data_IF_345486997994
#
_entry.id   IF_345486997994
#
_cell.length_a   1.000
_cell.length_b   1.000
_cell.length_c   1.000
_cell.angle_alpha   90.00
_cell.angle_beta   90.00
_cell.angle_gamma   90.00
#
_symmetry.space_group_name_H-M   'P 1'
#
loop_
_entity.id
_entity.type
_entity.pdbx_description
1 polymer ?
#
# COMPACT_ATOMS: atom_id res chain seq x y z
N UNK A 1 2.63 15.66 -15.85
CA UNK A 1 3.51 14.15 -15.33
C UNK A 1 3.16 14.48 -13.55
N UNK A 2 2.72 13.24 -12.53
CA UNK A 2 2.69 13.33 -11.32
C UNK A 2 3.35 13.26 -10.21
N UNK A 3 4.47 13.95 -10.19
CA UNK A 3 5.60 13.68 -9.66
C UNK A 3 5.96 13.76 -8.15
N UNK A 4 5.01 13.84 -7.34
CA UNK A 4 4.75 14.04 -5.97
C UNK A 4 3.63 13.33 -5.23
N UNK A 5 3.11 13.09 -4.36
CA UNK A 5 2.16 12.58 -3.81
C UNK A 5 2.07 12.49 -2.35
N UNK A 6 1.11 12.50 -1.66
CA UNK A 6 0.66 12.37 -0.61
C UNK A 6 0.56 11.02 0.15
N UNK A 7 1.15 10.43 0.85
CA UNK A 7 0.74 9.30 1.69
C UNK A 7 0.92 9.24 3.07
N UNK A 8 0.09 9.26 4.16
CA UNK A 8 0.20 9.76 5.30
C UNK A 8 -0.46 8.85 6.52
N UNK A 9 -1.50 8.23 6.08
CA UNK A 9 -1.51 7.41 7.16
C UNK A 9 -1.44 6.63 7.78
N UNK A 10 -1.68 5.98 8.83
CA UNK A 10 -0.92 5.07 9.77
C UNK A 10 -0.98 3.88 8.86
N UNK A 11 -0.36 2.94 9.54
CA UNK A 11 -0.08 1.57 9.05
C UNK A 11 -1.51 0.44 8.77
N UNK A 12 -2.40 0.79 10.10
CA UNK A 12 -3.46 0.14 10.14
C UNK A 12 -4.89 1.15 9.58
N UNK A 13 -4.60 1.81 9.76
CA UNK A 13 -5.81 3.20 8.44
C UNK A 13 -5.54 2.83 7.53
N UNK A 14 -4.53 3.16 6.73
CA UNK A 14 -4.07 2.20 5.22
C UNK A 14 -4.71 0.97 5.07
N UNK A 15 -4.04 0.18 6.02
CA UNK A 15 -4.92 -1.41 5.91
C UNK A 15 -6.37 -1.69 5.71
N UNK A 16 -7.03 -0.57 6.62
CA UNK A 16 -8.26 -0.84 7.00
C UNK A 16 -8.86 -0.20 5.76
N UNK A 17 -8.32 1.04 5.27
CA UNK A 17 -9.23 1.74 3.95
C UNK A 17 -8.52 0.73 2.58
N UNK A 18 -7.70 -0.06 2.76
CA UNK A 18 -8.09 -1.17 1.46
C UNK A 18 -8.85 -2.48 2.04
N UNK A 19 -10.04 -2.49 2.36
CA UNK A 19 -10.14 -3.63 2.46
C UNK A 19 -11.21 -3.82 1.12
N UNK A 20 -11.04 -5.21 0.83
CA UNK A 20 -12.00 -5.26 -0.44
C UNK A 20 -12.27 -6.82 -0.43
N UNK A 21 -13.56 -7.31 -1.28
CA UNK A 21 -14.14 -8.59 -1.25
C UNK A 21 -13.54 -9.56 -2.04
N UNK A 22 -13.24 -11.05 -2.10
CA UNK A 22 -12.42 -11.56 -2.89
C UNK A 22 -13.34 -12.25 -3.73
N UNK A 23 -12.84 -13.04 -4.57
CA UNK A 23 -13.70 -13.86 -5.62
C UNK A 23 -14.93 -14.39 -4.67
N UNK A 24 -15.18 -14.87 -3.73
CA UNK A 24 -16.15 -15.38 -2.63
C UNK A 24 -17.02 -13.96 -2.27
N UNK A 25 -16.65 -13.36 -1.97
CA UNK A 25 -17.71 -11.94 -1.69
C UNK A 25 -17.03 -11.71 -0.59
N UNK A 26 -16.09 -12.85 0.00
CA UNK A 26 -15.90 -12.28 1.62
C UNK A 26 -15.50 -11.27 1.50
N UNK A 27 -15.43 -10.21 2.88
CA UNK A 27 -14.43 -9.61 2.86
C UNK A 27 -13.22 -9.66 3.33
N UNK A 28 -11.84 -8.99 2.92
CA UNK A 28 -10.68 -9.38 3.54
C UNK A 28 -10.20 -8.18 3.89
N UNK A 29 -8.94 -7.73 4.56
CA UNK A 29 -7.98 -6.82 4.44
C UNK A 29 -6.87 -7.66 3.95
N UNK A 30 -5.82 -6.93 3.69
CA UNK A 30 -4.95 -7.08 2.68
C UNK A 30 -3.63 -7.04 3.37
N UNK A 31 -2.57 -7.95 3.89
CA UNK A 31 -1.64 -8.17 4.40
C UNK A 31 -0.25 -7.48 4.26
N UNK A 32 0.30 -7.03 5.45
CA UNK A 32 1.64 -6.37 4.46
C UNK A 32 3.18 -7.12 4.44
N UNK A 33 3.13 -6.52 3.86
CA UNK A 33 5.19 -7.28 3.27
C UNK A 33 6.28 -6.21 3.75
N UNK A 34 6.94 -6.55 4.64
CA UNK A 34 7.81 -5.40 4.44
C UNK A 34 7.38 -3.95 5.10
N UNK A 35 6.51 -4.03 6.47
CA UNK A 35 5.94 -3.04 6.60
C UNK A 35 6.77 -1.97 7.80
N UNK A 36 7.76 -2.61 8.02
CA UNK A 36 9.39 -1.46 8.51
C UNK A 36 9.50 -0.23 7.23
N UNK A 37 9.14 -0.66 6.09
CA UNK A 37 10.01 -0.03 4.62
C UNK A 37 8.60 0.88 4.53
N UNK A 38 7.51 0.88 5.60
CA UNK A 38 6.51 2.25 5.44
C UNK A 38 6.74 3.75 5.85
N UNK A 39 7.40 4.37 5.28
CA UNK A 39 7.47 5.79 5.84
C UNK A 39 6.43 6.70 5.53
N UNK A 40 5.36 6.90 6.42
CA UNK A 40 4.47 7.94 6.29
C UNK A 40 4.36 9.52 6.09
N UNK A 41 3.79 9.90 4.56
CA UNK A 41 4.21 11.79 4.52
C UNK A 41 3.44 12.36 3.92
N UNK A 42 3.10 13.35 3.95
CA UNK A 42 2.56 14.32 3.19
C UNK A 42 2.92 14.87 1.73
N UNK A 43 4.02 14.82 1.58
CA UNK A 43 5.32 14.74 0.47
C UNK A 43 5.84 13.67 -0.20
N UNK A 44 5.75 12.88 -0.60
CA UNK A 44 6.85 11.47 -1.11
C UNK A 44 7.10 12.07 -2.92
N UNK A 45 8.25 11.93 -3.19
CA UNK A 45 9.29 12.27 -4.15
C UNK A 45 9.37 11.03 -4.71
N UNK A 46 9.88 10.88 -6.18
CA UNK A 46 10.67 9.67 -6.64
C UNK A 46 11.69 9.43 -5.47
N UNK A 47 11.80 8.11 -6.14
CA UNK A 47 12.92 7.41 -5.57
C UNK A 47 12.85 7.03 -4.22
N UNK A 48 11.35 7.52 -3.15
CA UNK A 48 10.58 6.85 -2.00
C UNK A 48 9.88 5.85 -1.99
N UNK A 49 9.79 4.96 -1.32
CA UNK A 49 8.78 3.64 -1.16
C UNK A 49 7.93 4.07 -0.23
N UNK A 50 6.43 3.76 -1.42
CA UNK A 50 5.11 3.89 -1.26
C UNK A 50 4.57 2.64 -1.51
N UNK A 51 3.16 2.77 -0.52
CA UNK A 51 2.79 1.09 0.14
C UNK A 51 2.00 0.89 -1.58
N UNK A 52 2.08 -0.24 -2.46
CA UNK A 52 1.28 -0.65 -3.19
C UNK A 52 0.41 -2.14 -2.97
N UNK A 53 -0.69 -2.29 -3.48
CA UNK A 53 -1.57 -3.44 -3.21
C UNK A 53 -0.86 -4.04 -4.45
N UNK A 54 -0.66 -5.29 -4.31
CA UNK A 54 0.11 -6.68 -5.26
C UNK A 54 -1.11 -8.00 -5.10
N UNK A 55 -1.39 -8.36 -5.95
CA UNK A 55 -1.84 -9.48 -5.95
C UNK A 55 -1.37 -11.09 -6.39
N UNK A 56 -0.83 -12.36 -5.14
CA UNK A 56 -0.31 -13.32 -5.79
C UNK A 56 -1.49 -14.74 -5.40
N UNK A 57 -1.71 -15.01 -6.60
CA UNK A 57 -2.59 -15.62 -6.41
C UNK A 57 -4.25 -15.56 -5.92
N UNK A 58 -4.88 -16.01 -4.45
CA UNK A 58 -6.05 -15.68 -3.95
C UNK A 58 -5.56 -14.45 -2.95
N UNK A 59 -4.50 -14.10 -3.31
CA UNK A 59 -4.14 -13.10 -1.91
C UNK A 59 -3.64 -11.78 -2.10
N UNK A 60 -4.16 -10.87 -1.33
CA UNK A 60 -3.64 -9.05 -1.99
C UNK A 60 -2.67 -8.88 -0.98
N UNK A 61 -1.76 -8.22 -1.10
CA UNK A 61 -0.42 -7.57 0.16
C UNK A 61 -0.65 -6.19 -0.38
N UNK A 62 -0.20 -5.53 1.00
CA UNK A 62 0.15 -4.23 0.39
C UNK A 62 1.98 -4.83 1.09
N UNK A 63 2.46 -3.89 -0.36
CA UNK A 63 4.28 -3.61 -0.30
C UNK A 63 4.87 -2.52 -0.71
N UNK A 64 5.79 -2.16 0.13
CA UNK A 64 6.75 -0.93 -0.25
C UNK A 64 7.28 -1.32 -1.24
N UNK A 65 7.41 0.19 -2.21
CA UNK A 65 8.03 -0.30 -3.38
C UNK A 65 8.56 1.31 -3.62
N UNK A 66 9.61 1.52 -4.05
CA UNK A 66 10.33 2.38 -4.66
C UNK A 66 10.13 3.18 -5.99
N UNK A 67 9.26 3.89 -6.25
CA UNK A 67 8.92 4.65 -8.03
C UNK A 67 10.43 5.28 -7.88
N UNK A 68 11.07 4.88 -9.30
CA UNK A 68 12.47 5.38 -9.64
C UNK A 68 11.84 6.66 -10.45
N UNK A 69 10.51 7.07 -10.85
CA UNK A 69 10.04 8.39 -12.48
C UNK A 69 11.88 9.14 -12.91
#
# INVERSE_FOLDING_TARGET
>A
MCGRTSCHLPTDVLRRACAYHDRQGQQRLPEWRDAEKYYPSYNKSPQSSSPVLLSHGHNTFILCISFFF
#
